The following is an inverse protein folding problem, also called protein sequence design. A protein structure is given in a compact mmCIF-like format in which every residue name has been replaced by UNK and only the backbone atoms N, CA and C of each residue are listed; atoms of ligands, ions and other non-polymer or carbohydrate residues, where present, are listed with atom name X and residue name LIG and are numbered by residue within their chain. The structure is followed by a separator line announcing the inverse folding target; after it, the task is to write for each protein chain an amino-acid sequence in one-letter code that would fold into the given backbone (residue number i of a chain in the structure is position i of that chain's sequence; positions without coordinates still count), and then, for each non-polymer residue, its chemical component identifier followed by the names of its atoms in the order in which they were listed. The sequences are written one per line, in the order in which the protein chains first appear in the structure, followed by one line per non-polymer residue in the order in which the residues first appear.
data_IF_344078976052
#
_entry.id   IF_344078976052
#
_cell.length_a   1.000
_cell.length_b   1.000
_cell.length_c   1.000
_cell.angle_alpha   90.00
_cell.angle_beta   90.00
_cell.angle_gamma   90.00
#
_symmetry.space_group_name_H-M   'P 1'
#
loop_
_entity.id
_entity.type
_entity.pdbx_description
1 polymer ?
#
# COMPACT_ATOMS: atom_id res chain seq x y z
N UNK A 1 14.79 -24.94 -1.35
CA UNK A 1 13.19 -23.63 -1.04
C UNK A 1 13.70 -23.30 0.24
N UNK A 2 13.80 -22.32 0.62
CA UNK A 2 14.18 -22.32 2.01
C UNK A 2 12.96 -21.97 2.95
N UNK A 3 13.10 -22.73 3.95
CA UNK A 3 11.65 -22.54 4.59
C UNK A 3 11.11 -20.97 4.89
N UNK A 4 12.08 -20.00 5.13
CA UNK A 4 11.52 -18.64 5.01
C UNK A 4 10.30 -18.41 4.25
N UNK A 5 10.26 -18.62 3.16
CA UNK A 5 9.19 -18.14 2.54
C UNK A 5 8.02 -19.01 2.27
N UNK A 6 7.68 -20.06 3.36
CA UNK A 6 6.85 -20.98 3.54
C UNK A 6 5.54 -20.41 4.92
N UNK A 7 4.96 -18.92 4.61
CA UNK A 7 3.49 -18.58 5.15
C UNK A 7 2.92 -19.19 4.80
N UNK A 8 1.83 -19.99 5.37
CA UNK A 8 0.62 -20.16 4.89
C UNK A 8 -0.35 -18.62 4.58
N UNK A 9 -0.66 -18.16 3.81
CA UNK A 9 -1.46 -16.77 3.22
C UNK A 9 -2.79 -17.23 3.31
N UNK A 10 -3.81 -17.94 2.71
CA UNK A 10 -4.55 -18.61 1.94
C UNK A 10 -5.10 -19.90 3.33
N UNK A 11 -6.55 -19.05 3.72
CA UNK A 11 -7.28 -20.11 4.71
C UNK A 11 -8.43 -21.06 3.90
N UNK A 12 -8.77 -21.87 4.27
CA UNK A 12 -9.85 -23.27 3.18
C UNK A 12 -10.22 -22.48 2.48
N UNK A 13 -11.38 -21.47 2.55
CA UNK A 13 -11.96 -20.27 1.76
C UNK A 13 -11.64 -19.84 0.71
N UNK A 14 -10.73 -19.57 0.70
CA UNK A 14 -9.95 -18.39 0.04
C UNK A 14 -9.26 -17.53 0.67
N UNK A 15 -9.82 -16.78 1.46
CA UNK A 15 -9.23 -15.88 2.69
C UNK A 15 -7.78 -15.62 2.63
N UNK A 16 -7.85 -14.24 2.40
CA UNK A 16 -6.25 -14.14 3.11
C UNK A 16 -5.90 -13.78 4.13
N UNK A 17 -5.35 -14.16 4.95
CA UNK A 17 -4.88 -13.74 6.52
C UNK A 17 -3.59 -12.80 5.93
N UNK A 18 -3.86 -11.51 6.24
CA UNK A 18 -3.34 -10.04 5.98
C UNK A 18 -2.35 -10.29 7.19
N UNK A 19 -2.32 -10.88 8.80
CA UNK A 19 -0.90 -10.62 8.88
C UNK A 19 -0.18 -11.66 8.31
N UNK A 20 -0.25 -12.67 7.84
CA UNK A 20 0.27 -13.65 7.31
C UNK A 20 1.18 -13.51 5.74
N UNK A 21 0.42 -12.17 5.05
CA UNK A 21 0.50 -11.72 3.75
C UNK A 21 1.84 -10.97 4.09
N UNK A 22 1.53 -10.25 5.06
CA UNK A 22 2.74 -9.15 5.48
C UNK A 22 4.11 -9.99 5.81
N UNK A 23 3.85 -10.47 6.96
CA UNK A 23 5.11 -11.33 6.92
C UNK A 23 6.09 -12.11 5.72
N UNK A 24 4.89 -12.95 4.75
CA UNK A 24 5.46 -13.16 3.87
C UNK A 24 6.20 -12.40 2.88
N UNK A 25 5.47 -11.60 2.38
CA UNK A 25 6.44 -10.00 1.73
C UNK A 25 7.46 -9.64 2.53
N UNK A 26 7.65 -9.53 3.30
CA UNK A 26 8.83 -9.54 4.96
C UNK A 26 9.77 -10.38 4.34
N UNK A 27 9.35 -11.46 4.22
CA UNK A 27 10.12 -13.24 4.00
C UNK A 27 10.59 -13.03 2.71
N UNK A 28 10.30 -12.72 1.72
CA UNK A 28 10.55 -13.07 0.42
C UNK A 28 11.81 -11.38 0.09
N UNK A 29 11.18 -9.88 0.80
CA UNK A 29 12.62 -9.19 0.71
C UNK A 29 13.94 -10.02 1.41
N UNK A 30 13.68 -10.43 2.50
CA UNK A 30 15.09 -10.97 3.38
C UNK A 30 15.40 -12.01 2.13
N UNK A 31 14.48 -12.94 1.66
CA UNK A 31 15.21 -14.19 0.74
C UNK A 31 15.67 -13.47 -0.72
N UNK A 32 15.48 -12.18 -1.28
CA UNK A 32 15.37 -11.76 -2.32
C UNK A 32 16.49 -11.12 -2.29
N UNK A 33 17.34 -10.41 -1.36
CA UNK A 33 18.34 -9.45 -0.78
C UNK A 33 19.38 -10.83 -0.36
N UNK A 34 19.17 -12.05 0.11
CA UNK A 34 20.26 -13.11 0.17
C UNK A 34 20.60 -13.40 -1.00
N UNK A 35 19.74 -13.56 -2.09
CA UNK A 35 19.69 -14.42 -3.35
C UNK A 35 20.72 -13.22 -4.31
N UNK A 36 20.45 -12.18 -3.97
CA UNK A 36 21.20 -11.51 -4.33
C UNK A 36 22.56 -10.85 -4.28
N UNK A 37 22.90 -11.15 -3.20
CA UNK A 37 24.57 -11.50 -2.55
C UNK A 37 24.95 -12.56 -2.73
N UNK A 38 24.56 -13.85 -2.63
CA UNK A 38 25.19 -15.09 -3.41
C UNK A 38 25.18 -14.97 -4.87
N UNK A 39 24.11 -14.80 -5.55
CA UNK A 39 24.65 -15.21 -6.87
C UNK A 39 24.90 -13.90 -7.72
N UNK A 40 25.19 -12.82 -7.21
CA UNK A 40 25.43 -11.23 -8.09
C UNK A 40 26.16 -10.83 -6.79
N UNK A 41 27.29 -11.07 -6.17
CA UNK A 41 28.06 -10.30 -5.01
C UNK A 41 27.33 -8.93 -4.93
N UNK A 42 25.91 -9.01 -4.60
CA UNK A 42 25.37 -7.57 -4.00
C UNK A 42 24.65 -7.59 -2.86
N UNK A 43 25.21 -6.92 -1.67
CA UNK A 43 24.69 -6.76 -0.32
C UNK A 43 23.23 -5.48 -0.77
N UNK A 44 22.45 -5.98 -0.71
CA UNK A 44 21.61 -5.19 -0.95
C UNK A 44 19.94 -5.10 0.19
N UNK A 45 20.15 -4.26 0.98
CA UNK A 45 19.35 -4.24 2.20
C UNK A 45 17.82 -3.82 1.37
N UNK A 46 17.07 -5.04 1.86
CA UNK A 46 15.63 -4.71 1.52
C UNK A 46 14.62 -4.35 2.76
N UNK A 47 13.70 -3.96 2.80
CA UNK A 47 12.40 -4.44 3.22
C UNK A 47 11.25 -4.30 2.69
N UNK A 48 9.88 -4.99 3.04
CA UNK A 48 8.93 -4.84 2.07
C UNK A 48 7.73 -5.03 3.17
N UNK A 49 6.59 -5.20 2.38
CA UNK A 49 5.03 -5.23 3.54
C UNK A 49 3.88 -5.05 2.52
N UNK A 50 2.79 -5.44 2.92
CA UNK A 50 1.51 -5.15 2.58
C UNK A 50 1.45 -3.69 2.01
N UNK A 51 1.06 -2.88 0.90
CA UNK A 51 0.30 -2.14 0.29
C UNK A 51 -1.09 -1.95 -0.03
N UNK A 52 -1.43 -0.83 0.39
CA UNK A 52 -2.83 -0.45 0.73
C UNK A 52 -3.80 -0.95 1.97
N UNK A 53 -4.83 0.02 2.24
CA UNK A 53 -5.35 -0.37 3.49
C UNK A 53 -6.11 -1.70 3.75
N UNK A 54 -6.12 -2.70 2.84
CA UNK A 54 -7.05 -4.38 3.17
C UNK A 54 -7.25 -4.54 4.83
N UNK A 55 -5.79 -4.58 5.15
CA UNK A 55 -5.43 -4.80 6.39
C UNK A 55 -6.79 -4.23 7.76
N UNK A 56 -6.57 -2.77 6.91
CA UNK A 56 -8.36 -2.79 8.16
C UNK A 56 -9.79 -2.67 8.14
N UNK A 57 -9.50 -4.04 7.00
CA UNK A 57 -10.95 -4.32 6.65
C UNK A 57 -10.58 -6.65 7.06
N UNK A 58 -9.97 -6.41 8.37
CA UNK A 58 -9.95 -7.45 9.12
C UNK A 58 -10.63 -8.48 10.10
N UNK A 59 -10.62 -9.46 10.54
CA UNK A 59 -11.18 -9.97 11.86
C UNK A 59 -9.95 -9.96 12.77
N UNK A 60 -10.19 -9.87 14.15
CA UNK A 60 -8.90 -9.39 15.23
C UNK A 60 -8.63 -10.23 14.94
N UNK A 61 -8.23 -12.00 14.25
CA UNK A 61 -7.02 -12.56 13.56
C UNK A 61 -6.04 -12.14 12.82
N UNK A 62 -5.82 -10.96 11.85
CA UNK A 62 -6.09 -10.80 10.62
C UNK A 62 -6.59 -11.23 9.21
N UNK A 63 -7.71 -11.82 9.81
CA UNK A 63 -8.15 -12.84 7.92
C UNK A 63 -9.00 -12.05 7.84
N UNK A 64 -8.73 -11.56 6.14
CA UNK A 64 -9.74 -10.36 5.60
C UNK A 64 -11.31 -10.55 5.69
N UNK A 65 -11.97 -10.13 5.68
CA UNK A 65 -13.62 -10.02 5.79
C UNK A 65 -14.17 -10.23 4.19
N UNK A 66 -13.83 -10.28 3.48
CA UNK A 66 -13.56 -10.51 2.18
C UNK A 66 -12.88 -11.25 1.40
N UNK A 67 -13.06 -11.62 0.09
CA UNK A 67 -12.01 -12.10 -0.75
C UNK A 67 -11.29 -11.31 -1.49
N UNK A 68 -9.83 -11.34 -1.27
CA UNK A 68 -9.01 -10.82 -2.12
C UNK A 68 -8.62 -10.81 -3.23
N UNK A 69 -8.67 -9.98 -4.55
CA UNK A 69 -8.41 -10.45 -6.08
C UNK A 69 -7.48 -9.68 -6.17
N UNK A 70 -6.68 -8.93 -5.63
CA UNK A 70 -5.43 -8.30 -6.19
C UNK A 70 -4.36 -7.59 -4.90
N UNK A 71 -3.79 -8.26 -5.02
CA UNK A 71 -2.22 -8.42 -4.09
C UNK A 71 -1.42 -7.52 -4.11
N UNK A 72 -1.41 -6.61 -3.31
CA UNK A 72 -0.43 -5.67 -3.34
C UNK A 72 0.87 -5.39 -2.57
N UNK A 73 2.01 -5.59 -2.91
CA UNK A 73 3.34 -5.21 -2.00
C UNK A 73 4.07 -4.21 -2.17
N UNK A 74 4.59 -3.13 -1.42
CA UNK A 74 5.88 -2.03 -1.43
C UNK A 74 6.54 -2.56 -0.80
N UNK A 75 7.95 -2.34 -1.94
CA UNK A 75 9.51 -2.82 -1.49
C UNK A 75 10.35 -1.64 -1.71
N UNK A 76 11.04 -1.87 -0.43
CA UNK A 76 11.78 -0.31 -0.03
C UNK A 76 13.58 -0.51 -0.36
N UNK A 77 13.94 -0.19 -1.55
CA UNK A 77 15.25 0.06 -1.62
C UNK A 77 16.19 0.75 -1.60
N UNK A 78 17.13 0.59 -1.27
CA UNK A 78 18.38 1.85 -0.90
C UNK A 78 18.97 2.65 -2.52
N UNK A 79 18.83 3.83 -1.89
CA UNK A 79 19.42 5.02 -3.06
C UNK A 79 21.06 4.99 -2.76
N UNK A 80 21.22 5.84 -3.98
CA UNK A 80 22.77 5.28 -3.92
C UNK A 80 23.96 4.14 -4.19
N UNK A 81 22.92 3.05 -4.63
CA UNK A 81 23.31 1.49 -4.58
C UNK A 81 23.85 1.09 -6.15
N UNK A 82 24.12 -0.46 -6.00
CA UNK A 82 24.59 -0.89 -7.49
C UNK A 82 23.46 -1.15 -8.01
N UNK A 83 22.13 -0.56 -7.86
CA UNK A 83 20.63 -1.11 -8.25
C UNK A 83 20.44 0.39 -9.18
N UNK A 84 21.41 1.12 -8.92
CA UNK A 84 21.59 2.53 -9.86
C UNK A 84 21.58 2.60 -11.84
N UNK A 85 22.42 0.65 -11.94
CA UNK A 85 22.97 0.06 -12.76
C UNK A 85 21.12 -0.51 -13.14
N UNK A 86 20.38 -0.10 -14.58
CA UNK A 86 19.40 -0.92 -15.13
C UNK A 86 19.80 -2.71 -14.85
N UNK A 87 20.64 -3.23 -15.51
CA UNK A 87 21.19 -4.61 -15.26
C UNK A 87 21.17 -5.07 -13.95
N UNK A 88 21.14 -4.30 -12.93
CA UNK A 88 21.46 -5.11 -11.37
C UNK A 88 19.63 -4.86 -11.27
N UNK A 89 19.24 -4.06 -11.84
CA UNK A 89 17.58 -4.01 -11.40
C UNK A 89 16.96 -5.23 -12.22
N UNK A 90 17.14 -5.31 -12.95
CA UNK A 90 16.40 -6.23 -14.15
C UNK A 90 17.13 -7.79 -13.20
N UNK A 91 18.23 -7.97 -12.39
CA UNK A 91 18.51 -8.90 -11.83
C UNK A 91 17.33 -9.27 -10.38
N UNK A 92 17.64 -8.03 -9.57
CA UNK A 92 16.89 -8.13 -8.73
C UNK A 92 14.97 -8.30 -8.73
N UNK A 93 14.72 -7.76 -10.32
CA UNK A 93 13.37 -7.93 -10.90
C UNK A 93 13.15 -9.35 -11.13
N UNK A 94 14.27 -10.04 -11.68
CA UNK A 94 14.30 -11.67 -11.86
C UNK A 94 14.18 -12.44 -10.60
N UNK A 95 14.60 -12.14 -9.80
CA UNK A 95 14.93 -13.21 -8.49
C UNK A 95 13.36 -12.60 -7.74
N UNK A 96 13.10 -11.27 -7.84
CA UNK A 96 11.71 -11.44 -7.46
C UNK A 96 10.90 -12.04 -8.22
N UNK A 97 10.70 -12.39 -9.44
CA UNK A 97 9.42 -13.30 -10.02
C UNK A 97 9.46 -14.83 -9.45
N UNK A 98 10.53 -15.18 -9.58
CA UNK A 98 10.89 -16.24 -8.62
C UNK A 98 10.44 -16.53 -7.40
N UNK A 99 10.99 -15.94 -6.50
CA UNK A 99 10.81 -16.07 -5.28
C UNK A 99 9.19 -15.66 -4.82
N UNK A 100 8.63 -14.63 -5.62
CA UNK A 100 7.41 -15.04 -5.48
C UNK A 100 6.53 -16.17 -6.20
N UNK A 101 6.75 -16.42 -6.67
CA UNK A 101 6.33 -17.98 -7.56
C UNK A 101 6.60 -18.80 -6.86
N UNK A 102 7.48 -18.97 -5.81
CA UNK A 102 8.05 -20.48 -5.05
C UNK A 102 7.31 -19.83 -3.34
N UNK A 103 7.39 -18.87 -3.27
CA UNK A 103 6.63 -18.39 -1.87
C UNK A 103 5.01 -18.55 -1.79
N UNK A 104 4.26 -18.39 -2.97
CA UNK A 104 2.14 -18.60 -3.50
C UNK A 104 2.05 -19.94 -3.63
N UNK A 105 3.68 -20.94 -3.86
CA UNK A 105 3.29 -22.41 -4.98
C UNK A 105 2.89 -23.30 -3.42
N UNK A 106 2.04 -23.84 -4.03
CA UNK A 106 1.22 -24.05 -5.22
C UNK A 106 -0.21 -23.32 -5.28
N UNK A 107 -0.85 -22.62 -4.72
CA UNK A 107 -1.99 -21.77 -4.40
C UNK A 107 -1.97 -20.90 -5.53
N UNK A 108 -0.85 -20.04 -6.03
CA UNK A 108 -0.99 -19.36 -7.06
C UNK A 108 0.01 -19.89 -7.74
N UNK A 109 -0.20 -19.38 -9.25
CA UNK A 109 0.82 -20.09 -10.46
C UNK A 109 1.23 -18.74 -11.31
N UNK A 110 1.96 -18.01 -10.37
CA UNK A 110 2.17 -16.35 -10.91
C UNK A 110 3.08 -16.40 -11.93
N UNK A 111 2.92 -15.32 -13.47
CA UNK A 111 3.21 -15.17 -14.57
C UNK A 111 3.42 -14.06 -14.52
N UNK A 112 4.67 -13.25 -14.87
CA UNK A 112 5.18 -12.23 -14.70
C UNK A 112 4.39 -11.36 -16.45
N UNK A 113 4.12 -10.46 -16.26
CA UNK A 113 3.38 -9.72 -17.24
C UNK A 113 4.07 -8.69 -18.10
N UNK A 114 3.92 -7.91 -16.73
CA UNK A 114 5.14 -6.44 -17.21
C UNK A 114 6.01 -5.85 -15.80
N UNK A 115 7.35 -5.40 -15.96
CA UNK A 115 7.83 -4.41 -15.05
C UNK A 115 8.23 -3.15 -15.67
N UNK A 116 8.24 -2.32 -14.78
CA UNK A 116 9.55 -1.36 -15.22
C UNK A 116 8.34 -0.23 -15.50
N UNK A 117 6.97 -0.32 -14.96
CA UNK A 117 6.00 0.99 -15.07
C UNK A 117 6.75 2.03 -14.52
N UNK A 118 6.66 2.96 -14.46
CA UNK A 118 6.46 4.47 -13.10
C UNK A 118 5.52 4.59 -12.64
N UNK A 119 5.55 4.63 -11.85
CA UNK A 119 4.51 4.77 -10.90
C UNK A 119 4.18 6.14 -10.55
N UNK A 120 2.81 6.29 -10.85
CA UNK A 120 2.45 8.49 -10.98
C UNK A 120 2.70 8.85 -10.04
N UNK A 121 3.09 10.19 -9.98
CA UNK A 121 3.64 11.13 -9.05
C UNK A 121 4.50 10.86 -8.39
N UNK A 122 5.51 9.88 -8.74
CA UNK A 122 6.77 9.78 -8.31
C UNK A 122 7.58 10.52 -8.96
N UNK A 123 8.78 10.96 -8.16
CA UNK A 123 10.12 11.56 -8.55
C UNK A 123 10.26 11.42 -9.68
N UNK A 124 10.41 12.23 -10.37
CA UNK A 124 11.37 12.70 -11.78
C UNK A 124 12.69 11.80 -11.90
N UNK A 125 13.39 12.10 -11.38
CA UNK A 125 14.85 12.40 -11.39
C UNK A 125 15.02 10.28 -11.51
N UNK A 126 14.22 10.12 -10.63
CA UNK A 126 14.20 8.53 -9.77
C UNK A 126 12.96 7.50 -9.40
N UNK A 127 12.68 7.50 -10.59
CA UNK A 127 10.99 7.29 -10.52
C UNK A 127 10.71 5.83 -9.77
N UNK A 128 9.84 5.66 -8.99
CA UNK A 128 9.07 4.07 -8.30
C UNK A 128 8.91 3.60 -9.54
N UNK A 129 9.14 2.46 -9.09
CA UNK A 129 8.82 1.20 -10.49
C UNK A 129 7.68 -0.07 -10.33
N UNK A 130 7.12 0.09 -10.79
CA UNK A 130 6.07 -1.64 -10.75
C UNK A 130 6.44 -2.61 -11.40
N UNK A 131 6.12 -3.94 -10.49
CA UNK A 131 6.22 -5.08 -11.50
C UNK A 131 4.59 -5.62 -10.94
N UNK A 132 4.05 -6.69 -12.06
CA UNK A 132 3.29 -6.66 -12.51
C UNK A 132 2.90 -8.40 -12.91
N UNK A 133 2.58 -9.44 -11.81
CA UNK A 133 2.35 -11.00 -11.96
C UNK A 133 0.77 -11.36 -12.26
N UNK A 134 0.21 -12.15 -12.75
CA UNK A 134 -1.10 -12.55 -13.45
C UNK A 134 -0.95 -14.22 -12.91
N UNK A 135 -2.16 -13.91 -11.62
CA UNK A 135 -2.09 -15.75 -10.99
C UNK A 135 -3.33 -16.52 -12.48
N UNK A 136 -2.53 -17.84 -13.01
CA UNK A 136 -3.33 -18.35 -13.64
C UNK A 136 -4.38 -19.55 -13.02
N UNK A 137 -4.28 -19.58 -11.85
CA UNK A 137 -5.55 -20.12 -10.99
C UNK A 137 -6.72 -19.32 -10.61
N UNK A 138 -6.66 -18.01 -11.32
CA UNK A 138 -7.77 -17.44 -10.68
C UNK A 138 -8.43 -17.35 -9.39
N UNK A 139 -7.37 -17.67 -8.68
CA UNK A 139 -7.35 -17.28 -6.92
C UNK A 139 -7.07 -16.35 -6.60
N UNK A 140 -6.55 -15.19 -7.11
CA UNK A 140 -6.48 -14.05 -7.21
C UNK A 140 -6.05 -13.37 -8.83
N UNK A 141 -6.65 -12.14 -9.07
CA UNK A 141 -6.24 -11.73 -10.75
C UNK A 141 -4.56 -11.58 -10.91
N UNK A 142 -4.11 -10.96 -9.72
CA UNK A 142 -2.64 -10.37 -10.15
C UNK A 142 -1.87 -10.35 -8.60
N UNK A 143 -0.68 -10.33 -8.84
CA UNK A 143 0.14 -9.39 -7.58
C UNK A 143 0.44 -8.40 -8.26
N UNK A 144 1.20 -7.10 -7.37
CA UNK A 144 1.73 -6.23 -7.89
C UNK A 144 2.75 -5.37 -6.41
N UNK A 145 4.05 -5.47 -7.00
CA UNK A 145 4.82 -5.03 -6.17
C UNK A 145 5.27 -3.46 -6.78
N UNK A 146 5.45 -2.51 -5.50
CA UNK A 146 6.14 -1.18 -6.27
C UNK A 146 7.29 -0.87 -5.19
N UNK A 147 8.24 -1.02 -6.49
CA UNK A 147 9.56 -1.00 -5.66
C UNK A 147 10.25 0.86 -5.60
N UNK A 148 10.13 1.35 -4.73
CA UNK A 148 10.17 2.74 -4.16
C UNK A 148 11.51 2.51 -3.37
N UNK A 149 12.44 4.44 -3.15
CA UNK A 149 13.61 4.41 -3.35
C UNK A 149 13.38 5.26 -2.07
N UNK A 150 13.66 4.67 -0.95
CA UNK A 150 14.14 4.93 0.45
C UNK A 150 14.01 3.66 1.12
N UNK A 151 15.29 3.25 2.14
CA UNK A 151 15.14 1.89 2.74
C UNK A 151 15.28 2.00 4.42
N UNK A 152 13.48 2.60 4.32
CA UNK A 152 13.19 2.24 5.40
C UNK A 152 12.09 1.41 5.66
N UNK A 153 11.91 1.25 7.14
CA UNK A 153 10.15 -0.25 7.29
C UNK A 153 8.98 0.53 6.25
N UNK A 154 8.20 -0.33 6.08
CA UNK A 154 7.26 -0.45 5.22
C UNK A 154 6.19 0.50 5.46
N UNK A 155 6.35 0.50 6.72
CA UNK A 155 5.05 1.53 7.66
C UNK A 155 5.16 2.68 7.28
N UNK A 156 6.50 3.51 6.89
CA UNK A 156 7.04 4.75 7.08
C UNK A 156 6.39 4.97 5.17
N UNK A 157 7.25 3.88 4.42
CA UNK A 157 6.80 4.49 2.93
C UNK A 157 5.00 4.48 2.79
N UNK A 158 4.14 3.47 3.25
CA UNK A 158 2.93 3.60 3.33
C UNK A 158 2.47 5.39 3.31
N UNK A 159 3.09 6.07 4.22
CA UNK A 159 3.24 7.70 4.78
C UNK A 159 3.29 8.20 3.39
N UNK A 160 4.49 8.11 3.06
CA UNK A 160 5.08 8.43 1.98
C UNK A 160 4.29 8.69 0.49
N UNK A 161 3.35 7.29 0.27
CA UNK A 161 2.99 6.86 -0.57
C UNK A 161 1.41 7.39 -0.78
N UNK A 162 0.87 7.81 0.56
CA UNK A 162 -0.31 8.58 0.67
C UNK A 162 -0.53 10.01 0.00
N UNK A 163 0.90 10.46 -0.12
CA UNK A 163 1.41 11.87 -0.64
C UNK A 163 0.80 11.57 -2.11
N UNK A 164 1.66 10.95 -2.17
CA UNK A 164 1.10 10.33 -4.19
C UNK A 164 -0.01 10.15 -4.55
N UNK A 165 -0.84 9.29 -3.61
CA UNK A 165 -2.15 8.74 -4.12
C UNK A 165 -3.28 10.32 -3.78
N UNK A 166 -2.87 11.34 -3.03
CA UNK A 166 -3.44 12.46 -2.72
C UNK A 166 -3.51 13.39 -3.72
N UNK A 167 -2.23 13.26 -4.85
CA UNK A 167 -2.19 14.28 -5.70
C UNK A 167 -3.20 13.46 -6.65
N UNK A 168 -3.20 12.24 -7.07
CA UNK A 168 -3.70 11.29 -8.17
C UNK A 168 -5.49 11.43 -7.60
N UNK A 169 -5.66 11.24 -6.40
CA UNK A 169 -6.98 11.57 -6.34
C UNK A 169 -7.53 13.44 -6.11
N UNK A 170 -6.71 14.01 -6.11
CA UNK A 170 -7.35 15.42 -6.30
C UNK A 170 -8.02 15.88 -7.69
N UNK A 171 -7.75 15.20 -8.62
CA UNK A 171 -8.40 15.40 -9.74
C UNK A 171 -9.80 14.90 -9.93
N UNK A 172 -10.38 13.98 -9.36
CA UNK A 172 -11.24 13.21 -8.47
C UNK A 172 -12.07 14.45 -7.77
N UNK A 173 -11.75 15.01 -6.79
CA UNK A 173 -12.36 15.83 -5.55
C UNK A 173 -11.82 17.24 -5.42
N UNK A 174 -11.36 17.74 -6.74
CA UNK A 174 -11.29 19.20 -6.87
C UNK A 174 -12.49 19.60 -7.12
N UNK A 175 -12.78 20.60 -6.04
CA UNK A 175 -13.97 21.32 -6.12
C UNK A 175 -14.10 22.45 -6.73
N UNK A 176 -12.90 23.11 -7.36
CA UNK A 176 -13.20 23.90 -8.74
C UNK A 176 -13.66 23.47 -9.94
N UNK A 177 -13.63 22.28 -10.28
CA UNK A 177 -13.78 21.69 -11.27
C UNK A 177 -15.24 20.79 -11.35
N UNK A 178 -15.60 20.50 -10.15
CA UNK A 178 -16.99 19.54 -9.77
C UNK A 178 -16.60 18.44 -9.48
N UNK A 179 -17.57 17.54 -9.25
CA UNK A 179 -17.39 16.05 -9.57
C UNK A 179 -17.45 15.62 -10.74
N UNK A 180 -16.44 14.46 -10.59
CA UNK A 180 -16.14 13.49 -12.44
C UNK A 180 -17.11 12.67 -12.24
N UNK A 181 -17.60 12.64 -13.74
CA UNK A 181 -18.29 11.60 -14.13
C UNK A 181 -17.65 10.07 -14.24
N UNK A 182 -17.78 9.21 -13.82
CA UNK A 182 -16.93 7.91 -14.09
C UNK A 182 -18.30 6.45 -13.99
N UNK A 183 -17.60 5.54 -14.53
CA UNK A 183 -18.10 4.17 -14.57
C UNK A 183 -18.26 3.88 -12.56
N UNK A 184 -19.43 3.37 -12.10
CA UNK A 184 -19.48 3.63 -10.64
C UNK A 184 -19.16 2.34 -9.98
N UNK A 185 -18.30 1.62 -10.89
CA UNK A 185 -17.29 0.37 -10.69
C UNK A 185 -15.78 0.93 -9.76
N UNK A 186 -15.63 2.08 -11.16
CA UNK A 186 -14.21 3.04 -10.67
C UNK A 186 -14.53 3.52 -9.40
N UNK A 187 -15.40 4.52 -9.28
CA UNK A 187 -16.34 5.84 -8.40
C UNK A 187 -16.06 4.55 -6.93
N UNK A 188 -16.20 3.29 -7.14
CA UNK A 188 -16.59 2.26 -5.54
C UNK A 188 -14.91 1.96 -5.01
N UNK A 189 -14.41 1.82 -6.39
CA UNK A 189 -13.04 1.45 -5.60
C UNK A 189 -11.96 3.34 -5.04
N UNK A 190 -12.37 4.40 -5.63
CA UNK A 190 -11.91 5.35 -5.42
C UNK A 190 -12.41 5.90 -3.95
N UNK A 191 -13.38 4.89 -3.43
CA UNK A 191 -14.23 5.41 -2.23
C UNK A 191 -13.56 4.65 -1.04
N UNK A 192 -12.96 3.54 -1.44
CA UNK A 192 -12.29 2.99 -0.62
C UNK A 192 -11.15 2.97 -0.56
N UNK A 193 -10.47 3.79 -1.18
CA UNK A 193 -9.25 4.09 -0.76
C UNK A 193 -9.34 5.72 -0.23
N UNK A 194 -10.25 6.71 -0.39
CA UNK A 194 -10.58 7.76 0.65
C UNK A 194 -10.53 7.00 1.95
N UNK A 195 -11.37 5.71 2.30
CA UNK A 195 -11.70 5.21 3.98
C UNK A 195 -10.01 4.63 4.36
N UNK A 196 -9.15 4.10 3.15
CA UNK A 196 -8.05 3.46 3.37
C UNK A 196 -6.97 4.74 4.08
N UNK A 197 -7.10 5.90 3.33
CA UNK A 197 -6.44 7.31 3.32
C UNK A 197 -6.55 7.87 4.71
N UNK A 198 -8.02 7.81 4.81
CA UNK A 198 -8.46 8.76 6.53
C UNK A 198 -7.84 7.79 7.82
N UNK A 199 -8.31 6.49 7.76
CA UNK A 199 -7.72 5.23 8.59
C UNK A 199 -6.11 5.42 8.59
N UNK A 200 -5.43 5.29 7.39
CA UNK A 200 -3.98 5.52 7.76
C UNK A 200 -3.53 6.99 8.64
N UNK A 201 -4.14 7.94 8.19
CA UNK A 201 -3.69 9.19 8.70
C UNK A 201 -4.92 9.86 9.57
N UNK A 202 -5.94 8.87 10.17
CA UNK A 202 -6.83 9.36 11.53
C UNK A 202 -5.99 10.13 12.48
N UNK A 203 -5.01 9.97 13.00
CA UNK A 203 -3.84 10.25 14.18
C UNK A 203 -3.07 11.58 13.74
N UNK A 204 -3.03 11.78 12.50
CA UNK A 204 -2.21 13.00 11.94
C UNK A 204 -3.16 14.10 11.58
N UNK A 205 -4.62 14.00 11.94
CA UNK A 205 -5.51 14.81 11.43
C UNK A 205 -6.09 15.88 12.59
N UNK A 206 -5.99 16.77 12.33
CA UNK A 206 -6.79 17.60 13.61
C UNK A 206 -7.75 17.38 14.16
N UNK A 207 -8.48 17.56 15.76
CA UNK A 207 -9.35 16.66 16.66
C UNK A 207 -10.89 17.79 15.71
N UNK A 208 -11.15 18.32 15.22
CA UNK A 208 -12.19 19.08 14.42
C UNK A 208 -12.61 18.39 12.93
N UNK A 209 -11.16 18.09 12.20
CA UNK A 209 -11.67 16.86 10.96
C UNK A 209 -11.70 15.72 11.25
N UNK A 210 -11.59 14.98 12.41
CA UNK A 210 -11.97 13.47 12.88
C UNK A 210 -12.76 13.52 12.99
N UNK A 211 -13.45 14.81 14.09
CA UNK A 211 -15.08 14.85 14.42
C UNK A 211 -15.70 15.06 13.06
N UNK A 212 -15.20 15.81 12.26
CA UNK A 212 -16.35 16.00 10.71
C UNK A 212 -16.18 14.72 9.95
N UNK A 213 -15.07 14.01 9.93
CA UNK A 213 -14.82 12.79 8.89
C UNK A 213 -15.15 11.59 9.22
N UNK A 214 -15.32 11.57 10.97
CA UNK A 214 -15.79 9.88 11.46
C UNK A 214 -16.92 9.64 10.94
N UNK A 215 -18.27 10.11 10.77
CA UNK A 215 -19.37 9.72 10.64
C UNK A 215 -19.53 9.18 9.07
N UNK A 216 -18.69 10.00 8.27
CA UNK A 216 -18.85 9.75 6.85
C UNK A 216 -17.99 8.72 6.72
N UNK A 217 -16.50 8.79 7.24
CA UNK A 217 -16.13 7.05 6.65
C UNK A 217 -16.58 6.14 7.43
N UNK A 218 -17.40 6.38 8.60
CA UNK A 218 -18.34 4.98 9.10
C UNK A 218 -18.98 4.68 8.81
N UNK A 219 -19.90 5.46 8.13
CA UNK A 219 -21.10 5.40 6.78
C UNK A 219 -20.69 4.38 5.59
N UNK A 220 -19.63 5.41 5.07
CA UNK A 220 -18.98 4.41 3.96
C UNK A 220 -18.47 3.04 4.10
N UNK A 221 -17.85 2.86 5.17
CA UNK A 221 -17.47 1.31 5.65
C UNK A 221 -18.59 0.79 5.73
N UNK A 222 -19.59 0.92 6.81
CA UNK A 222 -20.73 -0.18 6.69
C UNK A 222 -21.43 -0.37 5.36
N UNK A 223 -21.50 0.87 4.51
CA UNK A 223 -21.69 0.41 3.49
C UNK A 223 -21.04 -0.76 2.40
N UNK A 224 -19.83 -0.32 2.26
CA UNK A 224 -18.60 -1.52 1.67
C UNK A 224 -18.78 -2.79 2.47
N UNK A 225 -19.30 -2.82 3.64
CA UNK A 225 -19.50 -3.99 4.57
C UNK A 225 -20.41 -5.11 4.18
N UNK A 226 -21.68 -4.28 3.61
CA UNK A 226 -23.04 -5.05 3.66
C UNK A 226 -22.65 -5.21 1.96
N UNK A 227 -22.02 -4.93 1.25
CA UNK A 227 -21.81 -4.73 -0.22
C UNK A 227 -22.19 -3.92 -1.01
N UNK A 228 -21.48 -2.67 -1.24
CA UNK A 228 -21.56 -2.00 -2.24
C UNK A 228 -21.79 -2.43 -3.69
N UNK A 229 -22.73 -2.45 -4.57
CA UNK A 229 -23.13 -2.87 -5.71
C UNK A 229 -23.96 -1.82 -6.39
N UNK A 230 -24.69 -0.74 -5.98
CA UNK A 230 -26.28 -0.01 -6.39
C UNK A 230 -25.48 1.25 -6.93
N UNK A 231 -25.39 0.88 -8.06
CA UNK A 231 -24.93 2.71 -8.97
C UNK A 231 -24.82 3.85 -8.21
N UNK A 232 -26.52 3.87 -7.34
CA UNK A 232 -27.00 5.26 -7.23
C UNK A 232 -26.38 5.77 -6.25
N UNK A 233 -26.28 4.69 -4.71
CA UNK A 233 -25.84 4.83 -3.87
C UNK A 233 -24.20 5.15 -4.20
N UNK A 234 -23.32 4.41 -4.96
CA UNK A 234 -21.96 4.64 -5.10
C UNK A 234 -21.94 6.27 -5.43
N UNK A 235 -22.93 6.63 -6.13
CA UNK A 235 -23.07 7.89 -6.95
C UNK A 235 -23.28 9.07 -5.46
N UNK A 236 -24.28 8.33 -5.13
CA UNK A 236 -24.58 9.28 -3.81
C UNK A 236 -23.27 9.51 -2.32
N UNK A 237 -22.77 8.27 -2.16
CA UNK A 237 -21.53 7.97 -1.51
C UNK A 237 -20.53 9.01 -2.07
N UNK A 238 -20.09 9.27 -2.99
CA UNK A 238 -19.18 10.11 -4.14
C UNK A 238 -19.57 11.47 -3.84
N UNK A 239 -20.51 11.84 -4.17
CA UNK A 239 -20.93 13.30 -3.75
C UNK A 239 -21.17 13.56 -2.23
N UNK A 240 -21.36 12.75 -1.34
CA UNK A 240 -21.47 13.13 -0.29
C UNK A 240 -19.69 13.03 0.68
N UNK A 241 -18.42 12.71 -0.35
CA UNK A 241 -17.24 12.75 0.57
C UNK A 241 -16.72 13.82 -0.31
N UNK A 242 -17.05 14.55 -1.96
CA UNK A 242 -17.16 15.63 -2.69
C UNK A 242 -17.41 16.62 -1.72
N UNK A 243 -18.89 16.85 -1.61
CA UNK A 243 -18.98 18.36 -0.89
C UNK A 243 -18.76 18.38 0.57
N UNK A 244 -18.80 17.09 1.42
CA UNK A 244 -17.97 17.43 2.50
C UNK A 244 -15.86 17.83 2.51
N UNK A 245 -15.33 18.01 1.09
CA UNK A 245 -14.17 18.12 0.87
C UNK A 245 -12.73 17.30 2.02
N UNK A 246 -12.94 15.44 2.11
CA UNK A 246 -12.46 15.56 3.30
C UNK A 246 -11.05 15.00 2.37
N UNK A 247 -10.99 15.22 1.02
CA UNK A 247 -9.08 15.05 0.16
C UNK A 247 -7.97 16.28 1.01
N UNK A 248 -8.74 17.78 1.23
CA UNK A 248 -8.50 18.88 1.61
C UNK A 248 -7.85 18.73 2.90
N UNK A 249 -8.85 18.01 3.89
CA UNK A 249 -8.32 17.50 6.06
C UNK A 249 -7.11 16.76 5.62
N UNK A 250 -7.44 16.04 4.37
CA UNK A 250 -6.17 15.21 4.25
C UNK A 250 -4.92 15.70 3.87
N UNK A 251 -4.91 16.74 2.60
CA UNK A 251 -3.83 17.77 2.16
C UNK A 251 -3.10 18.26 3.48
N UNK A 252 -3.76 18.87 4.24
CA UNK A 252 -3.38 19.71 5.49
C UNK A 252 -2.71 19.07 6.44
N UNK A 253 -3.18 17.43 6.20
CA UNK A 253 -2.75 16.56 7.43
C UNK A 253 -1.24 16.18 7.17
N UNK A 254 -1.21 16.08 5.97
CA UNK A 254 0.20 15.76 5.66
C UNK A 254 1.41 17.01 5.40
N UNK A 255 0.40 18.13 4.58
CA UNK A 255 1.32 19.70 4.06
C UNK A 255 2.31 19.95 5.35
N UNK A 256 1.16 20.39 6.24
CA UNK A 256 2.42 21.36 7.31
C UNK A 256 3.46 20.52 8.19
N UNK A 257 3.45 19.51 8.32
CA UNK A 257 4.95 18.43 8.72
C UNK A 257 5.75 18.31 7.61
N UNK A 258 5.41 18.52 6.40
CA UNK A 258 6.53 18.38 5.01
C UNK A 258 6.99 19.63 4.95
N UNK A 259 6.17 20.45 4.93
CA UNK A 259 6.38 21.85 4.96
C UNK A 259 7.55 22.64 5.58
N UNK A 260 7.12 22.22 7.03
CA UNK A 260 8.28 22.65 8.00
C UNK A 260 10.11 21.72 7.83
N UNK A 261 9.45 20.48 6.98
CA UNK A 261 11.05 20.19 6.48
C UNK A 261 11.33 21.17 4.61
N UNK A 262 10.68 22.12 4.20
CA UNK A 262 10.97 22.76 3.17
C UNK A 262 10.43 21.86 1.89
N UNK A 263 9.92 20.78 2.29
CA UNK A 263 9.13 20.12 1.36
C UNK A 263 7.50 20.39 0.68
N UNK A 264 7.68 20.41 -0.44
CA UNK A 264 5.94 20.68 -1.08
C UNK A 264 5.27 19.76 -1.49
N UNK A 265 4.58 19.16 -0.58
CA UNK A 265 3.58 17.97 -0.84
C UNK A 265 2.77 18.01 -2.46
N UNK A 266 2.39 19.46 -3.39
CA UNK A 266 1.72 19.06 -4.65
C UNK A 266 2.57 19.04 -5.67
N UNK A 267 4.61 18.97 -5.29
CA UNK A 267 5.31 19.20 -6.01
C UNK A 267 6.83 18.04 -5.63
N UNK A 268 5.87 16.87 -5.12
CA UNK A 268 6.69 15.47 -4.96
C UNK A 268 7.57 14.88 -6.02
N UNK A 269 7.24 15.30 -7.08
CA UNK A 269 8.32 14.85 -8.58
C UNK A 269 9.24 15.44 -8.60
N UNK A 270 9.44 16.89 -8.42
CA UNK A 270 10.61 17.62 -8.19
C UNK A 270 11.27 17.52 -6.69
N UNK A 271 10.96 16.78 -5.86
CA UNK A 271 11.89 16.79 -4.47
C UNK A 271 13.47 16.10 -4.81
N UNK A 272 14.17 16.71 -3.84
CA UNK A 272 15.63 16.25 -4.03
C UNK A 272 15.42 15.01 -3.78
N UNK A 273 16.64 14.23 -4.58
CA UNK A 273 16.79 13.13 -4.37
C UNK A 273 17.34 12.12 -2.85
N UNK A 274 18.11 13.13 -2.41
CA UNK A 274 17.76 12.47 -0.77
C UNK A 274 16.66 12.50 0.05
N UNK A 275 15.90 13.37 -0.65
CA UNK A 275 14.25 12.97 0.35
C UNK A 275 13.08 12.22 -0.27
N UNK A 276 13.56 11.87 -1.66
CA UNK A 276 12.38 10.65 -2.14
C UNK A 276 11.72 9.82 -0.87
N UNK A 277 10.77 9.46 -0.94
CA UNK A 277 10.05 8.86 0.27
C UNK A 277 10.38 8.79 1.51
N UNK A 278 11.03 9.80 1.36
CA UNK A 278 11.59 10.52 3.11
C UNK A 278 9.69 11.18 3.84
N UNK A 279 9.32 10.86 4.96
CA UNK A 279 8.59 11.08 5.98
C UNK A 279 9.20 11.93 7.50
N UNK A 280 8.57 12.97 7.44
CA UNK A 280 8.97 14.26 8.80
C UNK A 280 8.83 13.31 10.38
N UNK A 281 9.29 13.47 11.19
CA UNK A 281 9.27 12.14 12.28
C UNK A 281 7.80 12.71 12.60
N UNK A 282 7.32 13.36 12.86
CA UNK A 282 5.72 14.16 13.69
C UNK A 282 5.27 13.03 13.35
N UNK A 283 5.11 12.97 11.82
CA UNK A 283 3.82 12.19 11.50
C UNK A 283 4.75 10.66 11.50
N UNK A 284 5.64 10.01 11.26
CA UNK A 284 6.00 8.57 11.84
C UNK A 284 5.50 8.45 13.19
N UNK A 285 5.84 9.35 14.06
CA UNK A 285 5.65 9.65 15.34
C UNK A 285 3.76 8.82 15.75
N UNK A 286 3.07 9.53 14.40
CA UNK A 286 1.28 9.53 14.84
C UNK A 286 1.08 8.24 14.06
N UNK A 287 1.72 8.12 12.95
CA UNK A 287 0.98 6.72 12.41
C UNK A 287 1.46 5.86 12.26
N UNK A 288 2.87 5.30 12.10
CA UNK A 288 3.46 3.66 12.63
C UNK A 288 3.06 2.90 13.85
N UNK A 289 2.61 3.88 15.26
CA UNK A 289 2.52 3.10 16.24
C UNK A 289 1.30 2.39 16.12
N UNK A 290 0.00 3.17 15.73
CA UNK A 290 -1.47 2.49 15.10
C UNK A 290 -1.08 1.35 14.52
N UNK A 291 -0.15 1.03 13.36
CA UNK A 291 -0.30 -0.07 12.09
C UNK A 291 0.13 -0.90 12.92
N UNK A 292 1.55 -0.73 13.58
CA UNK A 292 2.35 -1.98 14.31
C UNK A 292 0.91 -2.38 15.32
N UNK A 293 0.68 -1.49 16.42
CA UNK A 293 -0.17 -2.00 17.44
C UNK A 293 -1.62 -3.29 16.63
N UNK A 294 -1.80 -2.60 15.74
CA UNK A 294 -2.98 -3.26 14.50
C UNK A 294 -2.49 -4.93 14.18
N UNK A 295 -1.05 -4.91 14.00
CA UNK A 295 -0.17 -6.00 13.33
C UNK A 295 0.41 -6.99 14.60
N UNK A 296 0.49 -6.57 15.64
CA UNK A 296 0.71 -6.87 16.95
C UNK A 296 -0.59 -7.52 17.71
N UNK A 297 -1.47 -7.09 17.63
CA UNK A 297 -3.21 -7.62 17.56
C UNK A 297 -3.28 -8.67 17.13
N UNK A 298 -3.45 -8.42 15.89
CA UNK A 298 -3.65 -9.94 14.50
C UNK A 298 -2.69 -11.52 14.77
N UNK A 299 -1.54 -11.04 15.51
CA UNK A 299 -0.76 -11.91 15.91
C UNK A 299 -0.70 -12.41 17.30
N UNK A 300 -1.60 -11.82 18.24
CA UNK A 300 -2.19 -12.14 19.84
C UNK A 300 -3.46 -12.94 19.75
N UNK A 301 -4.02 -12.25 18.55
CA UNK A 301 -5.48 -13.40 18.12
C UNK A 301 -4.95 -14.82 17.41
N UNK A 302 -4.23 -14.77 16.96
CA UNK A 302 -3.30 -15.97 16.37
C UNK A 302 -2.92 -16.91 17.25
N UNK A 303 -2.04 -16.61 18.26
CA UNK A 303 -1.24 -16.89 19.36
C UNK A 303 -2.31 -17.81 20.08
N UNK A 304 -3.53 -17.10 20.41
CA UNK A 304 -4.45 -17.72 21.23
C UNK A 304 -5.40 -18.70 21.05
N UNK A 305 -5.84 -18.68 19.20
CA UNK A 305 -6.37 -19.97 18.22
C UNK A 305 -5.63 -21.31 18.07
N UNK A 306 -4.25 -21.00 18.29
CA UNK A 306 -3.31 -22.30 18.26
C UNK A 306 -3.08 -22.64 20.23
N UNK A 307 -3.65 -22.19 20.79
CA UNK A 307 -3.73 -22.43 22.47
C UNK A 307 -4.73 -23.50 22.82
#
# INVERSE_FOLDING_TARGET
MTELVKTQVFADDNLVNLYHLNELYQNIATEVSRRMLETHQMDIPITSGIWGGTYLIAHPNGLARRRIWRLYGIVNLPQNTLLDKHQNLERLVSIYCDVFTEAFSPQLELKLKMWGGRLPFSNSAKPSLTLHMEDATDTVRWLRAFFVWNHVPWEESIISDTVRILKEYKEFFDLAKGPVARDPKEIKYLLQDIIIIYRTLENACSEDFQEHANPIIKKMMERFMVGLHDPGEIVDLYEMVFKNALIYGFEESLAVPFKKAGLDIHNLENWPVEKINWVPDELKEKIIPPIQKLFAGFKEELDKEKS
#
